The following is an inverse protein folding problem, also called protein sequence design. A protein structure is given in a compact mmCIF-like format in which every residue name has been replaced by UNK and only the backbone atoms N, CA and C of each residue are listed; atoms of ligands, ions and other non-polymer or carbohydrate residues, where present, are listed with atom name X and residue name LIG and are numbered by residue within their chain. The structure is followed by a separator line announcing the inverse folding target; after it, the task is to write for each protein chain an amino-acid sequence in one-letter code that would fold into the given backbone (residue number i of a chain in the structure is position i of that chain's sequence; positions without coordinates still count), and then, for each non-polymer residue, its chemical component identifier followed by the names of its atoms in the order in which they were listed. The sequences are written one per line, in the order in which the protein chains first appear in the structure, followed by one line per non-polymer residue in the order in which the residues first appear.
data_IF_164986697013
#
_entry.id   IF_164986697013
#
_cell.length_a   1.000
_cell.length_b   1.000
_cell.length_c   1.000
_cell.angle_alpha   90.00
_cell.angle_beta   90.00
_cell.angle_gamma   90.00
#
_symmetry.space_group_name_H-M   'P 1'
#
loop_
_entity.id
_entity.type
_entity.pdbx_description
1 polymer ?
#
# COMPACT_ATOMS: atom_id res chain seq x y z
N UNK A 1 -5.91 -43.54 -42.35
CA UNK A 1 -6.74 -43.08 -41.23
C UNK A 1 -5.90 -43.33 -40.18
N UNK A 2 -5.29 -42.25 -39.37
CA UNK A 2 -5.91 -41.28 -38.26
C UNK A 2 -5.05 -39.83 -38.59
N UNK A 3 -6.24 -38.61 -39.06
CA UNK A 3 -5.99 -37.50 -39.31
C UNK A 3 -6.65 -36.97 -37.88
N UNK A 4 -5.66 -36.59 -36.79
CA UNK A 4 -6.06 -35.38 -35.79
C UNK A 4 -5.71 -33.94 -36.07
N UNK A 5 -6.28 -33.11 -36.08
CA UNK A 5 -6.71 -31.93 -35.68
C UNK A 5 -6.22 -31.24 -34.49
N UNK A 6 -5.51 -30.46 -34.42
CA UNK A 6 -5.24 -29.32 -33.19
C UNK A 6 -4.88 -28.07 -34.03
N UNK A 7 -5.62 -26.91 -33.70
CA UNK A 7 -6.03 -26.01 -33.86
C UNK A 7 -5.06 -24.85 -34.28
N UNK A 8 -5.97 -24.34 -35.50
CA UNK A 8 -5.61 -22.97 -36.00
C UNK A 8 -6.01 -21.68 -34.58
N UNK A 9 -5.23 -21.53 -33.79
CA UNK A 9 -5.18 -20.58 -33.22
C UNK A 9 -4.29 -19.28 -33.08
N UNK A 10 -3.58 -18.62 -34.16
CA UNK A 10 -2.71 -17.65 -34.03
C UNK A 10 -3.73 -16.64 -34.23
N UNK A 11 -4.39 -16.91 -32.82
CA UNK A 11 -4.94 -15.16 -32.92
C UNK A 11 -4.18 -13.77 -32.85
N UNK A 12 -4.11 -13.10 -33.75
CA UNK A 12 -3.31 -12.10 -33.90
C UNK A 12 -2.83 -10.98 -32.65
N UNK A 13 -2.36 -11.63 -31.28
CA UNK A 13 -1.74 -10.66 -30.52
C UNK A 13 -0.45 -10.55 -30.74
N UNK A 14 -0.56 -9.12 -31.37
CA UNK A 14 0.71 -8.45 -31.47
C UNK A 14 1.69 -8.41 -30.66
N UNK A 15 2.66 -9.17 -30.63
CA UNK A 15 3.51 -9.70 -29.52
C UNK A 15 4.04 -7.62 -29.18
N UNK A 16 4.50 -6.88 -28.42
CA UNK A 16 5.02 -6.26 -27.77
C UNK A 16 6.36 -5.97 -27.47
N UNK A 17 7.70 -5.42 -27.59
CA UNK A 17 8.92 -5.37 -27.24
C UNK A 17 8.47 -3.95 -26.28
N UNK A 18 8.93 -4.22 -25.14
CA UNK A 18 9.11 -2.88 -24.14
C UNK A 18 10.07 -2.57 -23.51
N UNK A 19 10.89 -1.61 -22.86
CA UNK A 19 12.54 -1.44 -22.47
C UNK A 19 11.67 -0.12 -21.50
N UNK A 20 12.37 0.00 -19.82
CA UNK A 20 12.66 0.97 -19.46
C UNK A 20 13.71 1.36 -18.99
N UNK A 21 14.11 2.80 -19.60
CA UNK A 21 15.13 3.61 -19.08
C UNK A 21 14.99 4.59 -17.35
N UNK A 22 15.80 3.96 -16.61
CA UNK A 22 15.72 5.26 -15.58
C UNK A 22 17.05 5.98 -15.39
N UNK A 23 17.45 7.56 -15.91
CA UNK A 23 17.94 8.37 -15.86
C UNK A 23 18.54 8.44 -14.03
N UNK A 24 19.45 7.58 -13.38
CA UNK A 24 19.52 7.24 -12.01
C UNK A 24 20.58 7.87 -11.55
N UNK A 25 21.71 8.47 -12.23
CA UNK A 25 22.14 9.96 -11.88
C UNK A 25 22.05 11.15 -12.20
N UNK A 26 20.75 11.14 -12.58
CA UNK A 26 20.19 12.43 -13.11
C UNK A 26 21.08 13.38 -13.58
N UNK A 27 21.70 12.64 -15.13
CA UNK A 27 22.50 13.44 -15.89
C UNK A 27 22.21 14.37 -16.57
N UNK A 28 20.96 14.42 -17.06
CA UNK A 28 20.15 14.85 -18.33
C UNK A 28 19.93 13.89 -19.74
N UNK A 29 20.88 12.74 -19.64
CA UNK A 29 20.69 11.96 -20.49
C UNK A 29 19.81 10.27 -20.40
N UNK A 30 19.99 9.58 -21.38
CA UNK A 30 19.77 8.35 -20.85
C UNK A 30 21.09 7.42 -21.52
N UNK A 31 21.58 6.62 -20.71
CA UNK A 31 22.88 5.87 -21.33
C UNK A 31 22.97 4.35 -21.63
N UNK A 32 23.07 3.79 -22.04
CA UNK A 32 23.04 2.22 -22.18
C UNK A 32 23.22 1.54 -21.21
N UNK A 33 23.88 1.68 -19.87
CA UNK A 33 24.10 1.62 -18.57
C UNK A 33 22.94 1.78 -17.92
N UNK A 34 22.01 2.54 -17.97
CA UNK A 34 20.67 2.82 -17.25
C UNK A 34 19.63 2.46 -17.88
N UNK A 35 19.72 1.12 -19.32
CA UNK A 35 18.63 0.04 -18.92
C UNK A 35 18.03 -0.78 -18.02
N UNK A 36 17.17 -0.61 -16.90
CA UNK A 36 16.54 -0.91 -16.06
C UNK A 36 15.75 -2.19 -16.59
N UNK A 37 15.08 -2.10 -17.85
CA UNK A 37 14.33 -3.87 -17.54
C UNK A 37 14.46 -3.29 -19.02
N UNK A 38 14.17 -4.76 -20.04
CA UNK A 38 13.70 -5.06 -21.51
C UNK A 38 12.54 -6.43 -21.62
N UNK A 39 11.80 -6.38 -22.70
CA UNK A 39 11.09 -7.67 -22.65
C UNK A 39 10.30 -7.57 -23.88
N UNK A 40 9.78 -8.96 -24.17
CA UNK A 40 8.70 -9.15 -25.17
C UNK A 40 7.18 -9.53 -24.01
N UNK A 41 6.31 -8.83 -24.32
CA UNK A 41 5.03 -8.83 -24.40
C UNK A 41 3.69 -9.66 -25.09
N UNK A 42 3.24 -10.52 -24.50
CA UNK A 42 1.75 -10.81 -24.60
C UNK A 42 0.68 -9.28 -24.60
N UNK A 43 -0.18 -8.60 -25.24
CA UNK A 43 -0.78 -7.28 -25.20
C UNK A 43 -1.58 -7.44 -23.87
N UNK A 44 -1.60 -8.27 -23.24
CA UNK A 44 -2.38 -7.39 -21.76
C UNK A 44 -1.77 -6.99 -20.59
N UNK A 45 -0.92 -7.10 -20.56
CA UNK A 45 0.14 -6.15 -19.35
C UNK A 45 1.63 -6.55 -19.61
N UNK A 46 2.54 -5.95 -19.44
CA UNK A 46 3.73 -6.12 -18.64
C UNK A 46 4.08 -5.66 -16.97
N UNK A 47 4.31 -6.80 -16.36
CA UNK A 47 4.98 -6.52 -15.04
C UNK A 47 5.83 -7.57 -14.72
N UNK A 48 6.55 -6.45 -14.15
CA UNK A 48 8.18 -7.15 -13.57
C UNK A 48 8.55 -6.22 -12.15
N UNK A 49 8.81 -6.93 -11.37
CA UNK A 49 9.36 -6.49 -10.19
C UNK A 49 11.08 -6.09 -10.23
N UNK A 50 11.35 -4.59 -10.52
CA UNK A 50 12.68 -4.20 -10.48
C UNK A 50 13.56 -3.92 -8.69
N UNK A 51 15.00 -4.09 -8.53
CA UNK A 51 15.77 -3.74 -7.55
C UNK A 51 16.01 -2.42 -8.42
N UNK A 52 16.21 -1.05 -6.76
CA UNK A 52 16.59 0.13 -7.27
C UNK A 52 18.25 -0.13 -8.09
N UNK A 53 18.36 0.61 -9.22
CA UNK A 53 19.66 0.74 -9.65
C UNK A 53 21.25 1.34 -8.53
N UNK A 54 21.87 0.49 -8.04
CA UNK A 54 23.00 1.34 -7.36
C UNK A 54 23.49 2.34 -7.89
N UNK A 55 23.02 3.68 -6.78
CA UNK A 55 23.81 4.72 -7.39
C UNK A 55 22.62 5.76 -7.81
N UNK A 56 21.68 5.03 -7.84
CA UNK A 56 20.04 5.69 -7.89
C UNK A 56 20.13 7.25 -7.40
N UNK A 57 19.86 8.71 -7.24
CA UNK A 57 20.01 9.90 -7.07
C UNK A 57 18.85 9.33 -6.22
N UNK A 58 18.40 10.13 -4.34
CA UNK A 58 17.63 9.69 -3.88
C UNK A 58 17.11 11.03 -3.49
N UNK A 59 15.68 11.27 -3.71
CA UNK A 59 15.02 12.43 -2.91
C UNK A 59 14.77 13.77 -3.88
N UNK A 60 14.89 13.29 -5.39
CA UNK A 60 14.78 14.37 -6.36
C UNK A 60 14.30 13.64 -7.31
N UNK A 61 13.17 14.06 -8.50
CA UNK A 61 12.67 13.90 -9.16
C UNK A 61 13.91 13.36 -10.41
N UNK A 62 13.90 11.85 -10.49
CA UNK A 62 14.33 10.94 -11.54
C UNK A 62 13.52 10.88 -13.19
N UNK A 63 14.15 10.98 -14.01
CA UNK A 63 13.28 11.10 -15.38
C UNK A 63 13.13 9.06 -15.93
N UNK A 64 12.30 9.08 -15.99
CA UNK A 64 12.05 7.44 -16.70
C UNK A 64 10.99 7.68 -17.63
N UNK A 65 11.74 6.85 -18.64
CA UNK A 65 11.39 6.18 -20.44
C UNK A 65 10.97 5.12 -20.19
N UNK A 66 10.03 4.56 -20.46
CA UNK A 66 9.37 3.66 -21.20
C UNK A 66 8.97 3.36 -22.94
N UNK A 67 9.37 2.71 -22.93
CA UNK A 67 9.21 2.22 -24.44
C UNK A 67 8.56 1.23 -24.90
N UNK A 68 7.56 1.30 -25.60
CA UNK A 68 6.85 0.04 -26.30
C UNK A 68 7.21 0.15 -28.36
N UNK A 69 7.17 -1.29 -28.25
CA UNK A 69 7.26 -1.38 -30.09
C UNK A 69 6.52 -2.80 -30.73
N UNK A 70 6.04 -2.77 -31.53
CA UNK A 70 5.47 -3.83 -32.41
C UNK A 70 6.31 -5.09 -32.45
N UNK A 71 7.49 -4.99 -32.11
CA UNK A 71 8.16 -6.50 -32.34
C UNK A 71 9.48 -6.60 -31.90
N UNK A 72 10.05 -5.13 -32.21
CA UNK A 72 11.52 -4.90 -32.07
C UNK A 72 11.99 -3.16 -31.83
N UNK A 73 13.11 -3.40 -30.32
CA UNK A 73 13.38 -1.89 -30.37
C UNK A 73 14.50 -1.59 -30.88
N UNK A 74 15.10 -0.64 -31.24
CA UNK A 74 16.15 -0.09 -31.50
C UNK A 74 17.33 0.00 -30.45
N UNK A 75 18.44 -0.26 -30.87
CA UNK A 75 19.38 -0.07 -29.30
C UNK A 75 19.60 1.02 -28.29
N UNK A 76 18.79 2.03 -28.69
CA UNK A 76 19.17 3.31 -28.21
C UNK A 76 17.74 3.72 -27.06
N UNK A 77 17.43 4.61 -26.21
CA UNK A 77 17.17 5.10 -25.48
C UNK A 77 15.50 6.48 -26.31
N UNK A 78 16.07 6.58 -27.56
CA UNK A 78 15.15 7.32 -28.53
C UNK A 78 14.76 6.64 -29.72
N UNK A 79 15.17 5.09 -30.04
CA UNK A 79 14.96 4.50 -31.19
C UNK A 79 13.71 3.53 -31.07
N UNK A 80 12.81 4.26 -31.22
CA UNK A 80 11.57 3.53 -31.84
C UNK A 80 11.82 3.07 -33.49
N UNK A 81 10.80 1.92 -33.79
CA UNK A 81 11.08 1.97 -35.33
C UNK A 81 8.76 1.95 -35.91
N UNK A 82 8.35 1.08 -34.84
CA UNK A 82 6.37 1.11 -34.70
C UNK A 82 6.25 1.07 -33.45
N UNK A 83 6.31 2.39 -32.69
CA UNK A 83 6.17 2.13 -30.96
C UNK A 83 6.49 3.60 -30.82
N UNK A 84 6.03 4.17 -29.34
CA UNK A 84 6.28 5.17 -28.73
C UNK A 84 7.03 5.35 -27.08
N UNK A 85 7.17 6.44 -27.16
CA UNK A 85 8.01 6.12 -25.76
C UNK A 85 6.75 7.14 -24.85
N UNK A 86 6.88 6.99 -23.66
CA UNK A 86 6.51 7.83 -22.62
C UNK A 86 7.23 8.09 -21.51
N UNK A 87 7.66 9.19 -21.53
CA UNK A 87 8.74 9.96 -20.11
C UNK A 87 7.85 10.34 -18.64
N UNK A 88 8.23 10.12 -17.74
CA UNK A 88 7.52 10.13 -16.12
C UNK A 88 8.74 10.80 -15.63
N UNK A 89 8.34 11.07 -14.10
CA UNK A 89 8.90 11.54 -13.04
C UNK A 89 9.07 10.79 -12.01
N UNK A 90 10.17 10.39 -11.35
CA UNK A 90 10.20 9.13 -10.79
C UNK A 90 10.70 9.65 -9.37
N UNK A 91 10.00 9.98 -8.44
CA UNK A 91 10.88 10.12 -7.10
C UNK A 91 11.39 8.56 -6.23
N UNK A 92 12.36 8.11 -6.33
CA UNK A 92 13.22 7.44 -4.94
C UNK A 92 13.28 8.11 -3.51
N UNK A 93 13.00 7.96 -2.45
CA UNK A 93 13.10 8.65 -1.08
C UNK A 93 14.01 7.51 -0.29
N UNK A 94 14.63 7.92 0.35
CA UNK A 94 15.26 6.88 1.22
C UNK A 94 14.15 7.01 2.68
N UNK A 95 13.40 5.19 2.45
CA UNK A 95 12.54 5.25 3.41
C UNK A 95 12.48 3.58 3.30
N UNK A 96 12.19 3.29 4.55
CA UNK A 96 11.90 1.69 4.74
C UNK A 96 11.52 0.93 3.52
N UNK A 97 12.22 0.16 3.07
CA UNK A 97 11.19 -0.45 1.34
C UNK A 97 9.54 -0.87 1.85
N UNK A 98 8.59 -0.25 1.49
CA UNK A 98 7.19 -0.34 2.32
C UNK A 98 6.90 -2.04 1.07
N UNK A 99 7.71 -3.15 2.08
CA UNK A 99 6.83 -4.20 1.54
C UNK A 99 5.57 -4.15 2.98
N UNK A 100 4.55 -3.81 2.67
CA UNK A 100 3.31 -3.93 3.16
C UNK A 100 3.09 -2.10 3.20
N UNK A 101 1.96 -1.48 2.91
CA UNK A 101 1.82 -0.42 3.29
C UNK A 101 2.00 -0.63 5.18
N UNK A 102 2.04 0.91 5.78
CA UNK A 102 1.48 0.72 7.31
C UNK A 102 0.11 -0.01 7.00
N UNK A 103 -0.18 -1.14 7.56
CA UNK A 103 -1.45 -1.74 7.81
C UNK A 103 -1.82 -0.58 8.57
N UNK A 104 -2.83 -0.26 8.33
CA UNK A 104 -3.23 0.83 9.13
C UNK A 104 -3.59 -0.18 10.33
N UNK A 105 -2.47 -0.78 11.38
CA UNK A 105 -2.23 -1.36 12.37
C UNK A 105 -2.72 -0.47 13.52
N UNK A 106 -3.96 -0.29 13.64
CA UNK A 106 -4.68 0.53 14.70
C UNK A 106 -4.46 -1.27 15.19
N UNK A 107 -3.85 -2.12 16.05
CA UNK A 107 -3.88 -2.87 16.60
C UNK A 107 -5.10 -2.88 17.51
N UNK A 108 -5.82 -1.96 17.37
CA UNK A 108 -6.99 -1.17 17.91
C UNK A 108 -8.36 -0.79 17.12
N UNK A 109 -8.96 -1.59 17.29
CA UNK A 109 -10.89 -1.14 16.07
C UNK A 109 -11.88 -1.84 17.31
N UNK A 110 -13.16 -0.90 16.52
CA UNK A 110 -14.13 -1.28 17.19
C UNK A 110 -15.09 -1.57 16.37
N UNK A 111 -15.90 -2.80 16.72
CA UNK A 111 -17.20 -3.38 16.39
C UNK A 111 -18.35 -3.51 16.59
N UNK A 112 -19.52 -3.02 16.41
CA UNK A 112 -19.45 -2.86 14.92
C UNK A 112 -19.45 -1.15 14.92
N UNK A 113 -19.34 -0.17 13.82
CA UNK A 113 -19.07 0.99 13.79
C UNK A 113 -19.67 1.47 12.58
N UNK A 114 -20.78 1.95 13.29
CA UNK A 114 -21.83 2.73 13.83
C UNK A 114 -21.88 1.41 14.99
N UNK A 115 -21.75 2.00 16.54
CA UNK A 115 -22.35 0.88 17.54
C UNK A 115 -23.73 1.76 17.68
N UNK A 116 -24.70 0.77 18.87
CA UNK A 116 -25.75 1.30 19.15
C UNK A 116 -25.70 1.32 20.89
N UNK A 117 -25.26 0.50 21.60
CA UNK A 117 -24.72 0.96 22.63
C UNK A 117 -23.31 -0.48 23.10
N UNK A 118 -23.71 -1.62 22.47
CA UNK A 118 -22.91 -2.46 23.24
C UNK A 118 -21.25 -2.48 21.91
N UNK A 119 -20.40 -2.22 21.66
CA UNK A 119 -19.53 -2.64 20.84
C UNK A 119 -17.96 -3.52 21.63
N UNK A 120 -17.06 -4.32 20.52
CA UNK A 120 -16.14 -4.71 20.84
C UNK A 120 -15.26 -3.87 20.30
N UNK A 121 -14.19 -3.55 21.68
CA UNK A 121 -12.90 -3.29 21.26
C UNK A 121 -11.75 -4.45 21.09
N UNK A 122 -11.33 -4.70 19.90
CA UNK A 122 -9.86 -5.39 19.69
C UNK A 122 -9.27 -4.88 19.74
N UNK A 123 -8.09 -5.27 20.47
CA UNK A 123 -6.54 -5.36 20.23
C UNK A 123 -5.54 -6.14 20.75
N UNK A 124 -4.48 -5.80 19.97
CA UNK A 124 -3.38 -7.25 19.86
C UNK A 124 -2.31 -6.81 20.84
N UNK A 125 -2.75 -7.40 22.01
CA UNK A 125 -2.04 -7.15 23.58
C UNK A 125 -1.88 -8.24 23.88
N UNK A 126 -1.02 -9.45 24.30
CA UNK A 126 -0.64 -9.96 25.45
C UNK A 126 -1.76 -9.96 26.40
N UNK A 127 -2.32 -10.97 26.75
CA UNK A 127 -3.43 -11.24 28.20
C UNK A 127 -2.32 -11.29 29.35
N UNK A 128 -3.01 -10.54 30.26
CA UNK A 128 -2.85 -9.99 31.74
C UNK A 128 -1.93 -8.54 31.20
N UNK A 129 -1.94 -8.23 30.22
CA UNK A 129 -0.87 -6.89 30.36
C UNK A 129 -2.16 -5.40 31.02
N UNK A 130 -1.74 -4.57 31.80
CA UNK A 130 -2.35 -3.07 32.38
C UNK A 130 -2.66 -2.62 31.06
N UNK A 131 -3.64 -1.88 30.07
CA UNK A 131 -4.05 -1.10 29.12
C UNK A 131 -4.56 -0.15 29.63
N UNK A 132 -4.07 1.67 29.36
CA UNK A 132 -4.92 2.94 29.66
C UNK A 132 -5.90 3.13 28.38
N UNK A 133 -6.99 3.05 28.97
CA UNK A 133 -7.90 3.42 27.49
C UNK A 133 -8.63 4.93 27.94
N UNK A 134 -8.69 5.92 27.29
CA UNK A 134 -8.73 7.16 26.97
C UNK A 134 -9.78 7.64 25.86
N UNK A 135 -10.76 8.15 26.36
CA UNK A 135 -12.14 8.43 25.47
C UNK A 135 -11.78 9.86 25.40
N UNK A 136 -12.13 10.40 24.30
CA UNK A 136 -12.08 11.79 23.85
C UNK A 136 -13.54 12.32 22.59
N UNK A 137 -14.15 12.83 22.66
CA UNK A 137 -14.79 13.46 21.73
C UNK A 137 -14.68 14.28 20.37
N UNK A 138 -14.90 14.73 19.96
CA UNK A 138 -14.61 15.52 18.41
C UNK A 138 -14.39 16.91 18.74
N UNK A 139 -14.83 17.37 19.84
CA UNK A 139 -14.16 19.15 20.56
C UNK A 139 -12.56 18.50 21.30
N UNK A 140 -12.73 17.44 21.71
CA UNK A 140 -11.09 16.99 22.24
C UNK A 140 -11.45 16.67 23.43
N UNK A 141 -12.26 16.86 24.27
CA UNK A 141 -12.76 16.48 25.45
C UNK A 141 -12.74 15.59 25.80
N UNK A 142 -11.73 14.64 26.97
CA UNK A 142 -11.89 13.67 27.70
C UNK A 142 -13.13 13.65 28.47
N UNK A 143 -13.66 12.37 27.57
CA UNK A 143 -14.96 12.12 28.30
C UNK A 143 -14.68 10.99 29.92
N UNK A 144 -13.68 9.88 29.38
CA UNK A 144 -13.30 8.84 30.18
C UNK A 144 -12.00 8.27 30.05
N UNK A 145 -10.89 8.55 31.61
CA UNK A 145 -9.51 7.99 31.56
C UNK A 145 -9.87 6.03 32.29
N UNK A 146 -9.94 4.85 32.10
CA UNK A 146 -10.15 3.99 32.40
C UNK A 146 -8.90 2.75 32.50
N UNK A 147 -8.51 1.92 33.36
CA UNK A 147 -7.90 0.86 33.03
C UNK A 147 -8.26 -0.09 33.04
N UNK A 148 -7.65 -1.06 31.91
CA UNK A 148 -8.12 -2.35 31.24
C UNK A 148 -7.46 -3.32 31.78
N UNK A 149 -7.12 -4.58 31.10
CA UNK A 149 -6.83 -5.79 31.56
C UNK A 149 -7.19 -6.45 30.29
N UNK A 150 -5.97 -6.41 29.48
CA UNK A 150 -6.08 -7.59 28.05
C UNK A 150 -6.47 -9.25 28.41
N UNK A 151 -7.26 -9.65 27.34
CA UNK A 151 -7.75 -11.39 27.70
C UNK A 151 -7.26 -12.24 26.52
N UNK A 152 -7.41 -13.13 26.51
CA UNK A 152 -6.65 -14.03 25.92
C UNK A 152 -7.34 -14.11 24.47
N UNK A 153 -8.75 -13.68 23.97
CA UNK A 153 -9.11 -12.76 22.98
C UNK A 153 -8.98 -12.00 22.34
N UNK A 154 -8.51 -11.39 22.84
CA UNK A 154 -7.54 -9.88 22.52
C UNK A 154 -8.86 -9.48 21.66
N UNK A 155 -10.06 -9.03 22.80
CA UNK A 155 -10.76 -8.16 22.73
C UNK A 155 -11.71 -7.96 24.02
N UNK A 156 -12.54 -7.11 24.30
CA UNK A 156 -13.30 -6.47 25.51
C UNK A 156 -14.71 -5.99 24.82
N UNK A 157 -15.85 -6.39 25.45
CA UNK A 157 -17.06 -6.11 25.04
C UNK A 157 -17.05 -4.77 26.18
N UNK A 158 -17.54 -3.45 25.32
CA UNK A 158 -18.10 -2.41 26.43
C UNK A 158 -19.45 -2.16 26.05
N UNK A 159 -20.09 -1.28 26.70
CA UNK A 159 -21.67 -0.48 26.42
C UNK A 159 -21.05 1.23 26.35
N UNK A 160 -21.69 1.67 25.40
CA UNK A 160 -21.52 3.09 25.33
C UNK A 160 -22.31 3.84 26.90
N UNK A 161 -23.74 3.11 26.63
CA UNK A 161 -24.36 3.88 28.36
C UNK A 161 -23.04 3.58 29.09
N UNK A 162 -22.54 2.32 29.42
CA UNK A 162 -21.70 2.60 31.01
C UNK A 162 -20.42 3.49 30.98
N UNK A 163 -20.08 3.87 29.82
CA UNK A 163 -19.25 4.87 29.57
C UNK A 163 -19.55 5.86 30.00
N UNK A 164 -20.90 6.05 29.39
CA UNK A 164 -21.75 7.82 29.66
C UNK A 164 -21.13 8.58 28.31
N UNK A 165 -21.22 8.04 27.00
CA UNK A 165 -20.88 8.10 25.82
C UNK A 165 -22.28 8.49 25.02
N UNK A 166 -22.93 9.40 25.27
CA UNK A 166 -23.92 9.80 24.29
C UNK A 166 -24.08 9.79 22.97
N UNK A 167 -24.71 9.64 21.94
CA UNK A 167 -24.62 9.58 20.81
C UNK A 167 -23.56 10.75 19.93
N UNK A 168 -22.90 9.83 19.12
CA UNK A 168 -21.96 11.23 18.23
C UNK A 168 -20.39 10.48 18.03
N UNK A 169 -19.56 11.33 17.85
CA UNK A 169 -17.97 10.42 17.29
C UNK A 169 -17.18 10.75 18.73
N UNK A 170 -16.42 9.45 19.30
CA UNK A 170 -15.23 9.88 19.93
C UNK A 170 -13.86 9.22 19.42
N UNK A 171 -12.89 9.16 20.05
CA UNK A 171 -11.33 8.81 19.76
C UNK A 171 -11.71 7.86 20.70
N UNK A 172 -10.86 6.86 20.71
CA UNK A 172 -10.21 6.17 22.09
C UNK A 172 -8.86 5.65 21.24
N UNK A 173 -8.36 6.05 22.59
CA UNK A 173 -6.73 5.97 22.63
C UNK A 173 -6.35 4.85 23.78
N UNK A 174 -5.58 3.52 23.04
CA UNK A 174 -5.64 2.83 23.95
C UNK A 174 -3.72 3.34 24.40
N UNK A 175 -2.99 3.08 25.46
CA UNK A 175 -2.01 3.09 26.07
C UNK A 175 -1.62 1.88 26.93
N UNK A 176 -0.17 1.15 26.34
CA UNK A 176 0.73 0.22 26.78
C UNK A 176 1.88 0.31 26.69
N UNK A 177 2.54 0.52 27.81
CA UNK A 177 4.48 0.05 28.23
C UNK A 177 4.32 1.47 27.38
N UNK A 178 4.06 2.57 27.05
CA UNK A 178 4.06 3.52 26.17
C UNK A 178 4.01 3.84 24.85
N UNK A 179 3.69 2.54 24.28
CA UNK A 179 2.80 2.53 23.21
C UNK A 179 0.96 2.80 22.95
N UNK A 180 1.14 3.81 22.29
CA UNK A 180 0.11 4.44 22.07
C UNK A 180 -0.12 4.33 20.77
N UNK A 181 -1.75 3.91 20.81
CA UNK A 181 -2.58 3.71 19.50
C UNK A 181 -4.14 4.17 19.48
N UNK A 182 -4.93 4.56 18.18
CA UNK A 182 -6.00 5.11 18.72
C UNK A 182 -7.00 4.22 17.58
N UNK A 183 -8.22 4.45 18.02
CA UNK A 183 -9.62 4.16 17.06
C UNK A 183 -10.07 5.13 16.94
N UNK A 184 -11.61 5.26 16.17
CA UNK A 184 -12.61 5.85 15.76
C UNK A 184 -14.16 4.83 16.36
N UNK A 185 -14.44 5.53 17.22
CA UNK A 185 -15.88 5.10 17.29
C UNK A 185 -16.97 5.95 16.76
N UNK A 186 -17.75 5.73 16.60
CA UNK A 186 -19.36 6.15 16.43
C UNK A 186 -20.20 5.66 16.98
N UNK A 187 -20.75 6.04 17.92
CA UNK A 187 -22.48 5.81 18.71
C UNK A 187 -23.53 6.03 17.73
N UNK A 188 -24.74 5.47 17.64
CA UNK A 188 -25.45 5.91 16.79
C UNK A 188 -26.43 6.63 18.02
N UNK A 189 -27.89 7.12 17.12
CA UNK A 189 -28.67 7.86 17.95
C UNK A 189 -29.56 6.93 18.96
#
# INVERSE_FOLDING_TARGET
MVAGLKRLAAKWHKQRAVRVYLDANNDGTFSTSELWTSGIVSPTAFSRTLPLPPGAVLNVPLRLRILTDSNFLGTGPCTVTRGQYLDFSVTITNGPLGTVRPKDSANIYVAPNPADDTFLLHYAVPQGKTMLLTVTNSTGQTILVGRLRSTAGQQLQLSAKELSLPSGLYLLRLEVEGNVQTCKLLVAP
#
